data_IF_748790933257
#
_entry.id   IF_748790933257
#
_cell.length_a   1.000
_cell.length_b   1.000
_cell.length_c   1.000
_cell.angle_alpha   90.00
_cell.angle_beta   90.00
_cell.angle_gamma   90.00
#
_symmetry.space_group_name_H-M   'P 1'
#
loop_
_entity.id
_entity.type
_entity.pdbx_description
1 polymer ?
#
# COMPACT_ATOMS: atom_id res chain seq x y z
N UNK A 1 -19.63 -8.12 14.03
CA UNK A 1 -19.75 -7.96 12.31
C UNK A 1 -18.84 -9.57 12.20
N UNK A 2 -19.13 -10.85 11.71
CA UNK A 2 -18.42 -11.77 11.18
C UNK A 2 -18.84 -12.25 9.84
N UNK A 3 -18.14 -12.46 9.04
CA UNK A 3 -17.85 -12.38 7.63
C UNK A 3 -18.11 -14.04 7.64
N UNK A 4 -19.01 -14.73 6.87
CA UNK A 4 -19.20 -15.94 6.62
C UNK A 4 -18.77 -16.40 5.28
N UNK A 5 -19.33 -15.49 4.36
CA UNK A 5 -18.19 -15.68 2.65
C UNK A 5 -18.22 -14.36 1.94
N UNK A 6 -17.91 -14.14 1.36
CA UNK A 6 -17.49 -12.87 0.23
C UNK A 6 -17.06 -13.64 -1.27
N UNK A 7 -17.72 -13.01 -2.62
CA UNK A 7 -17.74 -12.74 -3.73
C UNK A 7 -17.39 -11.67 -4.32
N UNK A 8 -16.67 -11.17 -5.40
CA UNK A 8 -16.67 -10.03 -5.60
C UNK A 8 -16.93 -9.05 -5.07
N UNK A 9 -17.47 -8.03 -5.19
CA UNK A 9 -17.83 -6.86 -4.29
C UNK A 9 -18.67 -7.00 -3.53
N UNK A 10 -19.07 -8.41 -2.92
CA UNK A 10 -20.07 -8.71 -1.66
C UNK A 10 -19.79 -9.77 -0.81
N UNK A 11 -20.35 -9.29 0.60
CA UNK A 11 -20.02 -9.92 1.62
C UNK A 11 -21.08 -10.51 2.04
N UNK A 12 -21.79 -11.83 2.55
CA UNK A 12 -22.55 -12.26 3.37
C UNK A 12 -22.12 -12.36 4.87
N UNK A 13 -22.75 -11.96 5.66
CA UNK A 13 -22.56 -11.93 6.96
C UNK A 13 -22.94 -13.29 7.70
N UNK A 14 -22.84 -13.68 8.95
CA UNK A 14 -23.05 -15.01 9.77
C UNK A 14 -24.52 -15.01 9.75
N UNK A 15 -25.16 -13.82 10.24
CA UNK A 15 -26.33 -13.44 10.20
C UNK A 15 -27.63 -13.46 8.84
N UNK A 16 -26.51 -14.07 7.79
CA UNK A 16 -27.25 -13.39 6.91
C UNK A 16 -27.28 -12.47 5.62
N UNK A 17 -27.11 -11.65 6.58
CA UNK A 17 -27.35 -9.95 6.23
C UNK A 17 -25.97 -10.25 4.69
N UNK A 18 -26.48 -9.37 3.74
CA UNK A 18 -25.43 -8.99 2.73
C UNK A 18 -25.36 -7.27 2.12
N UNK A 19 -23.79 -7.45 2.45
CA UNK A 19 -23.03 -5.92 2.30
C UNK A 19 -22.47 -6.17 1.26
N UNK A 20 -22.52 -4.68 0.26
CA UNK A 20 -22.08 -4.22 -0.54
C UNK A 20 -20.39 -3.99 -0.23
N UNK A 21 -19.45 -4.43 -0.18
CA UNK A 21 -18.22 -4.17 0.15
C UNK A 21 -17.39 -3.10 -0.83
N UNK A 22 -17.36 -1.99 -0.36
CA UNK A 22 -16.50 -0.96 -1.07
C UNK A 22 -15.24 -0.66 -0.24
N UNK A 23 -15.21 -1.56 0.85
CA UNK A 23 -13.33 -1.65 1.85
C UNK A 23 -12.41 -2.42 0.79
N UNK A 24 -13.04 -3.64 0.09
CA UNK A 24 -12.07 -4.80 -0.87
C UNK A 24 -10.81 -4.74 0.51
N UNK A 25 -11.18 -5.24 1.96
CA UNK A 25 -10.36 -5.62 2.41
C UNK A 25 -8.92 -4.67 3.18
N UNK A 26 -9.27 -3.32 2.97
CA UNK A 26 -8.49 -2.11 3.22
C UNK A 26 -7.60 -2.40 1.50
N UNK A 27 -8.58 -2.27 0.73
CA UNK A 27 -7.86 -2.74 -0.59
C UNK A 27 -7.24 -3.94 -1.45
N UNK A 28 -7.02 -5.03 -0.56
CA UNK A 28 -6.56 -6.42 -0.58
C UNK A 28 -6.68 -6.94 -1.51
N UNK A 29 -7.92 -7.16 -1.57
CA UNK A 29 -8.85 -7.90 -2.15
C UNK A 29 -9.04 -7.25 -3.90
N UNK A 30 -7.45 -6.64 -4.32
CA UNK A 30 -7.88 -5.91 -5.54
C UNK A 30 -8.16 -6.54 -6.90
N UNK A 31 -8.59 -7.58 -6.87
CA UNK A 31 -9.70 -8.71 -7.95
C UNK A 31 -10.85 -8.91 -7.78
N UNK A 32 -10.93 -8.67 -6.03
CA UNK A 32 -12.86 -9.19 -5.98
C UNK A 32 -12.54 -10.32 -5.41
N UNK A 33 -13.09 -10.38 -3.85
CA UNK A 33 -13.56 -11.69 -3.24
C UNK A 33 -13.36 -13.19 -3.76
N UNK A 34 -12.57 -14.13 -3.50
CA UNK A 34 -12.87 -15.55 -4.25
C UNK A 34 -12.36 -15.43 -6.12
N UNK A 35 -11.26 -14.19 -5.91
CA UNK A 35 -11.06 -14.54 -7.56
C UNK A 35 -10.99 -15.63 -8.24
N UNK A 36 -11.68 -16.79 -9.37
CA UNK A 36 -11.23 -18.01 -9.79
C UNK A 36 -10.08 -18.09 -9.99
N UNK A 37 -8.78 -17.16 -10.86
CA UNK A 37 -7.44 -17.14 -11.54
C UNK A 37 -6.74 -17.48 -9.92
N UNK A 38 -7.02 -16.58 -9.13
CA UNK A 38 -6.28 -16.21 -7.74
C UNK A 38 -6.22 -17.86 -7.03
N UNK A 39 -7.62 -18.23 -6.67
CA UNK A 39 -7.71 -19.66 -6.04
C UNK A 39 -7.47 -20.90 -6.99
N UNK A 40 -6.91 -21.17 -8.38
CA UNK A 40 -6.41 -21.65 -9.43
C UNK A 40 -5.13 -21.86 -9.22
N UNK A 41 -4.08 -20.46 -8.89
CA UNK A 41 -3.40 -20.54 -8.53
C UNK A 41 -2.60 -21.15 -7.09
N UNK A 42 -3.76 -20.85 -6.22
CA UNK A 42 -3.14 -21.82 -5.31
C UNK A 42 -3.21 -22.91 -5.25
N UNK A 43 -4.42 -23.66 -5.83
CA UNK A 43 -4.32 -24.98 -6.10
C UNK A 43 -2.91 -25.51 -6.61
N UNK A 44 -2.43 -24.95 -7.54
CA UNK A 44 -1.92 -25.47 -8.18
C UNK A 44 -0.11 -25.45 -7.94
N UNK A 45 0.33 -24.75 -6.37
CA UNK A 45 1.36 -24.74 -5.98
C UNK A 45 1.40 -26.10 -5.02
N UNK A 46 2.74 -26.79 -5.51
CA UNK A 46 3.43 -28.07 -5.00
C UNK A 46 4.45 -27.66 -3.76
N UNK A 47 4.83 -26.50 -3.55
CA UNK A 47 5.89 -26.72 -2.43
C UNK A 47 5.07 -25.69 -1.25
N UNK A 48 4.15 -25.59 -0.12
CA UNK A 48 4.09 -25.11 1.25
C UNK A 48 4.42 -23.72 1.47
N UNK A 49 5.96 -24.08 1.53
CA UNK A 49 7.06 -22.63 1.76
C UNK A 49 8.32 -23.07 1.43
N UNK A 50 9.38 -22.35 1.04
CA UNK A 50 11.04 -23.00 1.27
C UNK A 50 11.73 -22.22 1.90
N UNK A 51 12.66 -22.10 2.09
CA UNK A 51 13.70 -21.90 3.31
C UNK A 51 13.88 -19.95 3.10
N UNK A 52 12.74 -19.03 2.26
CA UNK A 52 12.81 -17.36 3.02
C UNK A 52 13.90 -17.19 1.91
N UNK A 53 14.56 -16.26 2.43
CA UNK A 53 16.02 -15.57 1.94
C UNK A 53 16.96 -16.24 1.37
N UNK A 54 17.19 -17.49 1.89
CA UNK A 54 17.80 -18.51 1.73
C UNK A 54 18.11 -19.58 0.65
N UNK A 55 16.31 -19.74 -0.03
CA UNK A 55 16.20 -20.40 -1.57
C UNK A 55 14.88 -20.40 -1.60
N UNK A 56 14.41 -19.75 -2.52
CA UNK A 56 13.14 -19.71 -3.28
C UNK A 56 12.51 -21.11 -3.67
N UNK A 57 11.28 -21.23 -3.65
CA UNK A 57 10.38 -21.66 -4.66
C UNK A 57 10.37 -21.34 -6.21
N UNK A 58 10.14 -22.19 -6.99
CA UNK A 58 10.03 -21.88 -8.39
C UNK A 58 9.56 -20.75 -8.76
N UNK A 59 8.16 -20.48 -8.01
CA UNK A 59 7.34 -19.07 -8.27
C UNK A 59 7.52 -17.94 -7.36
N UNK A 60 8.65 -18.08 -6.62
CA UNK A 60 8.60 -16.91 -6.18
C UNK A 60 9.98 -16.06 -6.78
N UNK A 61 10.91 -17.39 -7.19
CA UNK A 61 12.26 -16.94 -8.61
C UNK A 61 10.90 -16.12 -9.54
N UNK A 62 9.79 -16.70 -10.01
CA UNK A 62 9.57 -16.23 -10.94
C UNK A 62 9.11 -14.73 -10.88
N UNK A 63 8.15 -14.98 -9.44
CA UNK A 63 7.57 -13.32 -9.54
C UNK A 63 8.98 -12.43 -8.85
N UNK A 64 9.81 -12.54 -8.74
CA UNK A 64 10.94 -11.38 -8.33
C UNK A 64 11.90 -10.81 -10.03
N UNK A 65 11.45 -12.18 -10.99
CA UNK A 65 11.82 -11.71 -12.99
C UNK A 65 10.63 -11.03 -13.20
N UNK A 66 8.99 -11.15 -12.81
CA UNK A 66 8.46 -10.49 -13.09
C UNK A 66 8.18 -9.03 -12.59
N UNK A 67 8.78 -8.63 -11.06
CA UNK A 67 8.74 -7.67 -10.96
C UNK A 67 9.52 -6.32 -11.49
N UNK A 68 8.86 -5.15 -11.62
CA UNK A 68 10.10 -4.30 -12.64
C UNK A 68 11.23 -3.82 -12.04
N UNK A 69 11.49 -4.39 -11.11
CA UNK A 69 12.97 -4.08 -10.10
C UNK A 69 13.42 -4.86 -9.19
N UNK A 70 14.65 -5.09 -8.99
CA UNK A 70 15.33 -5.68 -7.80
C UNK A 70 14.38 -5.80 -6.31
N UNK A 71 14.22 -6.68 -6.05
CA UNK A 71 13.04 -6.56 -4.80
C UNK A 71 13.75 -7.55 -3.58
N UNK A 72 12.94 -6.64 -2.33
CA UNK A 72 13.30 -7.53 -1.19
C UNK A 72 11.59 -7.92 -0.75
N UNK A 73 11.50 -9.09 -0.69
CA UNK A 73 9.96 -8.88 -0.47
C UNK A 73 9.94 -8.68 0.97
N UNK A 74 8.69 -8.82 1.57
CA UNK A 74 7.93 -8.83 2.96
C UNK A 74 7.25 -9.32 3.06
N UNK A 75 6.55 -9.82 4.23
CA UNK A 75 5.17 -10.23 4.27
C UNK A 75 3.96 -9.47 4.47
N UNK A 76 4.59 -8.26 5.43
CA UNK A 76 3.32 -6.92 5.84
C UNK A 76 3.75 -5.58 4.88
N UNK A 77 2.89 -4.91 4.32
CA UNK A 77 3.00 -3.80 4.06
C UNK A 77 4.07 -2.72 4.73
N UNK A 78 4.05 -3.23 6.12
CA UNK A 78 4.85 -2.41 6.96
C UNK A 78 6.31 -2.98 6.87
N UNK A 79 6.80 -4.21 6.46
CA UNK A 79 7.91 -4.68 6.44
C UNK A 79 8.74 -4.63 5.00
N UNK A 80 8.16 -4.12 3.92
CA UNK A 80 8.21 -3.79 3.30
C UNK A 80 8.75 -1.96 3.30
N UNK A 81 8.32 -0.97 3.96
CA UNK A 81 8.33 0.00 4.79
C UNK A 81 9.45 -0.16 5.38
N UNK A 82 9.47 -1.02 6.34
CA UNK A 82 10.81 -1.36 7.18
C UNK A 82 12.07 -1.64 6.69
N UNK A 83 12.06 -2.61 5.55
CA UNK A 83 13.28 -2.53 4.51
C UNK A 83 13.43 -1.07 3.65
N UNK A 84 12.53 -0.36 3.52
CA UNK A 84 12.99 0.73 2.33
C UNK A 84 13.65 1.47 3.11
N UNK A 85 13.47 1.81 4.75
CA UNK A 85 14.00 2.77 5.44
C UNK A 85 15.09 2.23 5.99
N UNK A 86 15.21 0.89 6.50
CA UNK A 86 16.23 0.50 6.81
C UNK A 86 17.81 0.31 5.52
N UNK A 87 17.37 0.54 4.00
CA UNK A 87 17.80 0.31 3.05
C UNK A 87 18.21 1.52 3.06
N UNK A 88 17.78 2.82 3.30
CA UNK A 88 17.96 4.47 3.55
C UNK A 88 19.29 4.73 4.28
N UNK A 89 18.66 3.72 5.68
CA UNK A 89 19.88 3.87 7.09
C UNK A 89 20.75 3.46 6.60
N UNK A 90 21.43 2.48 6.23
CA UNK A 90 22.24 1.41 5.61
C UNK A 90 23.39 2.49 4.47
N UNK A 91 22.40 2.46 3.50
CA UNK A 91 23.04 2.99 2.30
C UNK A 91 23.41 5.02 2.78
N UNK A 92 23.04 5.55 3.77
CA UNK A 92 24.02 6.93 3.69
C UNK A 92 24.88 6.93 5.02
N UNK A 93 24.14 5.77 5.82
CA UNK A 93 25.18 5.75 7.17
C UNK A 93 24.14 7.50 8.16
N UNK A 94 22.99 8.07 7.93
CA UNK A 94 22.49 9.08 8.35
C UNK A 94 21.12 8.60 9.16
N UNK A 95 20.85 9.45 10.43
CA UNK A 95 20.10 8.39 11.17
C UNK A 95 18.58 9.00 10.79
N UNK A 96 18.54 10.18 9.87
CA UNK A 96 17.21 11.15 10.15
C UNK A 96 16.18 10.95 8.84
N UNK A 97 14.46 10.97 9.19
CA UNK A 97 13.92 10.29 8.08
C UNK A 97 12.94 11.25 8.37
N UNK A 98 12.78 12.52 7.14
CA UNK A 98 11.73 13.02 6.92
C UNK A 98 10.51 12.26 6.01
N UNK A 99 9.28 12.70 7.20
CA UNK A 99 7.92 12.45 7.57
C UNK A 99 7.04 13.40 7.06
N UNK A 100 5.32 13.09 6.53
CA UNK A 100 5.12 13.90 6.49
C UNK A 100 3.37 13.78 7.31
N UNK A 101 2.98 14.95 8.02
CA UNK A 101 1.76 15.23 8.66
C UNK A 101 0.25 13.95 7.82
N UNK A 102 -0.31 13.32 8.53
CA UNK A 102 -1.66 12.37 7.72
C UNK A 102 -0.54 11.25 7.87
N UNK A 103 0.18 11.15 7.37
CA UNK A 103 0.61 9.60 6.64
C UNK A 103 0.86 8.30 7.75
N UNK A 104 0.36 7.56 6.79
CA UNK A 104 0.49 6.21 7.55
C UNK A 104 1.68 5.39 7.10
N UNK A 105 2.25 4.63 7.08
CA UNK A 105 3.11 3.74 6.87
C UNK A 105 3.09 2.25 7.52
N UNK A 106 2.69 2.30 8.54
CA UNK A 106 2.71 0.89 9.40
C UNK A 106 3.06 1.20 11.14
N UNK A 107 2.65 -0.08 11.45
CA UNK A 107 3.34 0.02 13.53
C UNK A 107 4.31 -0.55 13.55
N UNK A 108 5.42 -1.13 13.03
CA UNK A 108 6.83 -1.26 12.66
C UNK A 108 7.47 -0.01 13.62
N UNK A 109 8.83 -0.30 14.26
CA UNK A 109 9.33 1.20 15.04
C UNK A 109 9.45 2.05 13.99
N UNK A 110 10.35 1.74 13.24
CA UNK A 110 10.45 3.01 11.74
C UNK A 110 9.32 3.86 11.19
N UNK A 111 8.32 2.54 10.70
CA UNK A 111 7.25 2.56 9.99
C UNK A 111 6.67 3.37 10.86
N UNK A 112 6.22 3.19 12.35
CA UNK A 112 5.35 4.10 13.48
C UNK A 112 6.44 5.17 13.69
N UNK A 113 7.47 5.34 13.77
CA UNK A 113 8.22 7.26 13.97
C UNK A 113 7.99 7.58 12.94
N UNK A 114 7.71 7.07 11.49
CA UNK A 114 7.53 7.62 10.55
C UNK A 114 6.03 8.31 10.08
N UNK A 115 5.12 7.46 10.20
CA UNK A 115 3.83 7.33 10.57
C UNK A 115 3.23 8.97 11.41
N UNK A 116 2.35 9.81 10.63
CA UNK A 116 1.59 11.22 10.75
C UNK A 116 0.86 10.58 12.21
N UNK A 117 -0.06 9.79 12.24
CA UNK A 117 -1.01 9.80 13.19
C UNK A 117 -0.52 9.91 14.81
N UNK A 118 -0.94 10.65 15.59
CA UNK A 118 -0.19 10.78 16.54
C UNK A 118 -0.77 9.97 17.94
N UNK A 119 -2.16 9.37 17.95
CA UNK A 119 -2.73 7.67 18.13
C UNK A 119 -2.16 6.79 18.17
N UNK A 120 -1.25 6.79 17.16
CA UNK A 120 -0.58 5.44 17.08
C UNK A 120 0.61 5.35 18.08
N UNK A 121 1.36 6.33 17.89
CA UNK A 121 2.50 6.85 17.96
C UNK A 121 2.74 7.05 19.79
N UNK A 122 1.86 7.76 20.30
CA UNK A 122 1.96 8.09 21.51
C UNK A 122 2.23 7.49 22.26
N UNK A 123 1.55 6.17 22.68
CA UNK A 123 1.65 4.82 23.21
C UNK A 123 3.18 4.31 23.24
N UNK A 124 3.95 4.76 22.07
CA UNK A 124 5.28 4.49 21.76
C UNK A 124 6.08 5.48 21.53
N UNK A 125 5.74 6.54 21.95
CA UNK A 125 6.80 7.62 21.98
C UNK A 125 8.06 7.80 22.43
N UNK A 126 8.60 7.27 23.53
CA UNK A 126 9.83 6.92 24.35
C UNK A 126 10.78 6.14 23.63
N UNK A 127 10.25 5.04 22.68
CA UNK A 127 10.90 3.67 22.72
C UNK A 127 11.27 4.25 20.70
N UNK A 128 10.43 4.98 20.10
CA UNK A 128 10.30 5.51 18.93
C UNK A 128 11.93 5.90 18.29
N UNK A 129 12.17 4.96 17.61
CA UNK A 129 13.81 5.52 16.63
C UNK A 129 13.67 7.06 16.40
N UNK A 130 14.54 8.06 15.77
CA UNK A 130 14.99 9.04 15.26
C UNK A 130 16.30 9.73 15.32
N UNK A 131 15.93 10.93 14.48
CA UNK A 131 15.71 12.11 14.33
C UNK A 131 14.35 12.09 13.06
N UNK A 132 13.01 11.98 13.73
CA UNK A 132 11.87 12.25 12.34
C UNK A 132 11.39 13.70 12.16
N UNK A 133 12.15 14.44 11.28
CA UNK A 133 11.45 15.63 11.13
C UNK A 133 10.42 15.27 10.11
N UNK A 134 9.16 16.06 10.42
CA UNK A 134 7.60 16.34 10.19
C UNK A 134 7.69 17.17 8.99
N UNK A 135 6.96 17.30 8.06
CA UNK A 135 6.66 18.36 7.12
C UNK A 135 5.28 18.30 6.79
N UNK A 136 4.76 19.54 6.33
CA UNK A 136 3.49 19.68 5.67
C UNK A 136 3.16 18.75 4.35
N UNK A 137 2.11 17.57 4.58
CA UNK A 137 2.15 17.40 2.97
C UNK A 137 1.29 18.00 1.86
N UNK A 138 1.75 17.73 0.67
CA UNK A 138 1.42 18.42 -0.37
C UNK A 138 2.03 20.23 -0.76
N UNK A 139 3.32 20.15 0.46
CA UNK A 139 3.69 21.83 0.54
C UNK A 139 5.59 21.19 -0.12
N UNK A 140 6.41 22.14 -0.55
CA UNK A 140 7.86 21.70 -0.40
C UNK A 140 8.52 21.83 0.72
N UNK A 141 9.29 20.56 1.28
CA UNK A 141 9.70 20.45 2.53
C UNK A 141 10.91 22.05 3.07
N UNK A 142 11.21 21.92 1.73
CA UNK A 142 12.57 23.30 1.44
C UNK A 142 13.99 22.65 1.93
N UNK A 143 15.03 22.94 2.09
CA UNK A 143 16.14 22.31 2.56
C UNK A 143 16.21 21.03 3.32
N UNK A 144 16.70 19.93 3.13
CA UNK A 144 16.88 18.49 4.12
C UNK A 144 17.67 18.61 5.49
N UNK A 145 17.19 18.40 6.46
CA UNK A 145 18.81 18.34 7.10
C UNK A 145 19.52 17.48 6.87
N UNK A 146 21.06 18.13 7.06
CA UNK A 146 22.00 17.64 7.01
C UNK A 146 22.37 15.83 7.16
N UNK A 147 21.71 15.54 8.24
CA UNK A 147 21.75 14.10 8.65
C UNK A 147 20.13 13.21 8.05
N UNK A 148 19.71 13.72 7.32
CA UNK A 148 17.98 12.82 6.60
C UNK A 148 18.78 12.18 5.35
N UNK A 149 18.37 10.83 6.17
CA UNK A 149 18.83 9.56 5.13
C UNK A 149 17.77 9.30 4.04
N UNK A 150 16.53 9.67 4.20
CA UNK A 150 15.50 9.71 3.53
C UNK A 150 13.98 10.38 3.57
N UNK A 151 13.76 10.54 2.38
CA UNK A 151 12.03 11.16 2.52
C UNK A 151 11.31 9.80 2.43
N UNK A 152 10.37 9.87 2.93
CA UNK A 152 9.23 8.78 2.91
C UNK A 152 7.70 9.39 2.85
N UNK A 153 7.24 9.15 1.74
CA UNK A 153 5.72 9.93 1.15
C UNK A 153 5.17 8.47 0.30
N UNK A 154 3.73 8.98 0.74
CA UNK A 154 2.89 8.27 -0.19
C UNK A 154 2.48 9.32 -1.20
N UNK A 155 1.94 8.58 -2.39
CA UNK A 155 1.46 9.16 -3.85
C UNK A 155 0.01 9.37 -3.27
N UNK A 156 -0.64 9.53 -2.65
CA UNK A 156 -2.23 9.49 -2.07
C UNK A 156 -2.05 9.51 -0.42
N UNK A 157 -2.52 10.47 0.31
CA UNK A 157 -2.81 9.26 1.66
C UNK A 157 -3.79 9.34 2.50
N UNK A 158 -3.81 7.80 1.90
CA UNK A 158 -5.23 7.48 2.00
C UNK A 158 -5.61 7.23 3.19
N UNK A 159 -5.37 6.93 4.29
CA UNK A 159 -5.71 7.07 5.62
C UNK A 159 -6.23 8.20 6.15
N UNK A 160 -5.64 9.07 5.84
CA UNK A 160 -6.14 11.27 6.27
C UNK A 160 -7.02 11.07 5.13
N UNK A 161 -7.87 10.37 4.30
CA UNK A 161 -9.13 11.02 3.45
C UNK A 161 -8.23 10.49 2.56
N UNK A 162 -8.14 9.99 1.69
CA UNK A 162 -7.29 9.79 0.35
C UNK A 162 -7.31 11.37 -0.11
N UNK A 163 -6.10 11.78 0.63
CA UNK A 163 -5.30 13.31 0.29
C UNK A 163 -4.85 13.20 -1.44
N UNK A 164 -4.95 13.85 -1.71
CA UNK A 164 -3.98 14.29 -3.01
C UNK A 164 -3.12 15.61 -3.09
N UNK A 165 -2.00 15.03 -3.70
CA UNK A 165 -1.06 16.28 -3.36
C UNK A 165 -1.32 16.90 -4.55
N UNK A 166 -1.00 18.49 -4.44
CA UNK A 166 -0.37 18.85 -5.64
C UNK A 166 0.18 18.30 -7.03
N UNK A 167 0.21 18.76 -7.94
CA UNK A 167 1.22 18.07 -8.96
C UNK A 167 2.21 18.57 -8.90
N UNK A 168 3.57 17.42 -9.54
CA UNK A 168 4.83 18.16 -9.42
C UNK A 168 5.63 18.11 -8.26
N UNK A 169 4.50 17.73 -6.80
CA UNK A 169 5.43 17.46 -5.45
C UNK A 169 6.06 16.06 -5.72
N UNK A 170 5.57 15.17 -5.65
CA UNK A 170 6.80 13.95 -5.94
C UNK A 170 8.05 14.16 -6.81
N UNK A 171 8.29 15.13 -7.77
CA UNK A 171 9.19 15.44 -8.71
C UNK A 171 9.89 16.93 -7.42
N UNK A 172 9.54 17.34 -6.95
CA UNK A 172 10.07 18.56 -5.99
C UNK A 172 10.35 17.69 -4.59
N UNK A 173 10.31 16.53 -4.23
CA UNK A 173 10.53 15.62 -3.21
C UNK A 173 11.73 15.05 -4.19
N UNK A 174 11.92 14.75 -4.64
CA UNK A 174 13.07 13.94 -5.71
C UNK A 174 14.25 15.02 -5.94
N UNK A 175 13.78 16.17 -6.43
CA UNK A 175 14.47 17.48 -6.60
C UNK A 175 15.42 17.32 -5.10
N UNK A 176 14.75 18.14 -3.98
CA UNK A 176 15.30 18.01 -2.20
C UNK A 176 15.92 16.95 -2.38
N UNK A 177 15.53 15.60 -1.90
CA UNK A 177 16.53 14.44 -2.17
C UNK A 177 17.79 14.10 -2.38
N UNK A 178 18.25 15.19 -3.90
CA UNK A 178 19.10 14.76 -4.96
C UNK A 178 20.27 16.10 -3.93
N UNK A 179 19.63 17.25 -4.07
CA UNK A 179 20.12 18.20 -3.33
C UNK A 179 20.79 17.99 -2.06
N UNK A 180 20.28 16.83 -0.95
CA UNK A 180 20.66 16.28 -0.26
C UNK A 180 21.03 15.30 0.51
N UNK A 181 21.28 15.22 -1.13
CA UNK A 181 22.04 13.44 -1.01
C UNK A 181 21.03 12.20 0.22
N UNK A 182 19.66 12.40 0.11
CA UNK A 182 18.76 11.73 0.84
C UNK A 182 18.15 10.68 -0.34
N UNK A 183 17.92 9.22 0.35
CA UNK A 183 16.71 8.17 -0.53
C UNK A 183 15.21 9.09 -0.52
N UNK A 184 14.31 8.91 -1.91
CA UNK A 184 13.12 9.09 -1.83
C UNK A 184 12.67 7.97 -1.63
N UNK A 185 11.75 7.28 -0.70
CA UNK A 185 10.80 6.23 -0.56
C UNK A 185 9.55 6.91 -0.85
N UNK A 186 8.92 6.22 -1.46
CA UNK A 186 7.93 5.97 -1.94
C UNK A 186 6.91 4.86 -1.54
N UNK A 187 5.50 5.16 -0.75
CA UNK A 187 4.59 4.58 0.13
C UNK A 187 3.71 3.79 -0.79
N UNK A 188 3.63 3.25 -1.54
CA UNK A 188 2.53 3.10 -2.76
C UNK A 188 2.19 1.63 -2.41
N UNK A 189 2.12 0.89 -1.07
CA UNK A 189 1.34 -0.07 -0.37
C UNK A 189 -0.46 -0.19 -0.84
N UNK A 190 -0.71 1.20 -0.27
CA UNK A 190 -2.33 1.80 -0.60
C UNK A 190 -2.39 2.37 -1.85
N UNK A 191 -1.90 3.11 -2.39
CA UNK A 191 -2.00 3.70 -3.67
C UNK A 191 -1.58 3.08 -5.18
N UNK A 192 -0.54 1.52 -4.91
CA UNK A 192 0.05 1.03 -6.08
C UNK A 192 -0.63 0.18 -6.51
N UNK A 193 -0.58 -0.97 -7.45
CA UNK A 193 -1.32 -2.03 -8.14
C UNK A 193 -2.53 -2.01 -9.02
N UNK A 194 -3.09 -0.53 -9.18
CA UNK A 194 -4.16 -0.30 -10.11
C UNK A 194 -5.03 0.75 -9.35
N UNK A 195 -4.66 0.95 -7.94
CA UNK A 195 -5.38 1.33 -7.41
C UNK A 195 -5.83 2.69 -7.26
N UNK A 196 -5.14 4.15 -8.17
CA UNK A 196 -5.45 5.05 -8.02
C UNK A 196 -5.17 4.92 -10.23
N UNK A 197 -5.40 3.90 -10.46
CA UNK A 197 -5.48 4.21 -12.21
C UNK A 197 -4.05 4.05 -12.83
N UNK A 198 -2.64 3.67 -11.64
CA UNK A 198 -1.65 3.48 -12.45
C UNK A 198 -1.01 1.93 -11.37
N UNK A 199 0.15 1.35 -12.14
CA UNK A 199 1.26 0.41 -11.90
C UNK A 199 1.35 0.57 -10.27
N UNK A 200 2.72 1.66 -10.84
CA UNK A 200 3.45 1.98 -9.77
C UNK A 200 3.60 3.67 -9.70
N UNK A 201 2.24 4.04 -9.02
CA UNK A 201 2.51 5.37 -8.70
C UNK A 201 4.23 5.74 -7.94
N UNK A 202 4.83 6.86 -8.57
CA UNK A 202 6.28 7.33 -7.84
C UNK A 202 7.07 6.31 -8.60
N UNK A 203 7.13 5.45 -9.61
CA UNK A 203 8.32 4.86 -10.49
C UNK A 203 9.10 5.46 -10.75
N UNK A 204 8.75 6.84 -11.65
CA UNK A 204 9.88 7.93 -12.65
C UNK A 204 10.75 8.64 -10.88
N UNK A 205 9.94 8.49 -9.96
CA UNK A 205 11.20 9.62 -8.93
C UNK A 205 11.26 8.73 -7.58
N UNK A 206 11.04 7.18 -7.57
CA UNK A 206 11.49 6.93 -6.19
C UNK A 206 12.86 6.27 -6.37
N UNK A 207 13.72 6.14 -5.12
CA UNK A 207 14.69 5.20 -5.25
C UNK A 207 14.60 3.93 -4.38
N UNK A 208 13.38 3.85 -3.66
CA UNK A 208 12.86 2.49 -3.05
C UNK A 208 11.21 2.98 -3.17
N UNK A 209 10.36 2.48 -3.97
CA UNK A 209 8.99 1.82 -4.16
C UNK A 209 8.67 0.97 -2.72
N UNK A 210 7.94 0.96 -2.17
CA UNK A 210 6.85 -0.07 -1.61
C UNK A 210 5.86 -0.08 -1.78
N UNK A 211 5.30 -1.82 -2.06
CA UNK A 211 4.09 -2.53 -2.30
C UNK A 211 3.96 -3.29 -1.46
N UNK A 212 2.85 -3.86 -1.42
CA UNK A 212 2.02 -4.29 -0.49
C UNK A 212 -0.03 -4.95 -0.70
N UNK A 213 -0.50 -5.31 0.14
CA UNK A 213 -1.79 -5.13 -0.04
C UNK A 213 -2.37 -5.76 -1.08
N UNK A 214 -2.59 -5.24 -2.11
CA UNK A 214 -3.05 -5.70 -3.66
C UNK A 214 -2.08 -6.86 -3.66
N UNK A 215 -0.99 -7.09 -3.37
CA UNK A 215 0.25 -7.78 -4.10
C UNK A 215 -0.07 -9.29 -4.18
N UNK A 216 -0.38 -9.54 -2.89
CA UNK A 216 -0.65 -10.91 -2.18
C UNK A 216 -2.01 -11.74 -2.56
N UNK A 217 -2.78 -10.62 -3.53
CA UNK A 217 -4.31 -11.14 -3.79
C UNK A 217 -4.92 -11.60 -2.98
N UNK A 218 -5.02 -11.42 -1.56
CA UNK A 218 -5.49 -11.83 -0.47
C UNK A 218 -4.70 -12.66 0.93
N UNK A 219 -3.59 -12.67 0.12
CA UNK A 219 -2.20 -13.11 1.18
C UNK A 219 -1.12 -12.38 1.65
N UNK A 220 -0.98 -12.33 2.86
CA UNK A 220 0.30 -11.31 3.23
C UNK A 220 1.55 -11.36 2.13
N UNK A 221 1.69 -10.40 1.29
CA UNK A 221 2.92 -10.01 0.96
C UNK A 221 3.01 -8.88 0.87
N UNK A 222 4.41 -8.04 0.53
CA UNK A 222 5.05 -7.22 0.30
C UNK A 222 6.16 -6.91 -0.46
N UNK A 223 6.91 -6.18 -0.98
CA UNK A 223 7.93 -5.85 -1.52
C UNK A 223 8.47 -4.16 -1.48
N UNK A 224 9.53 -4.25 -1.44
CA UNK A 224 10.56 -3.04 -1.18
C UNK A 224 11.59 -3.18 -2.83
N UNK A 225 10.83 -2.36 -4.08
CA UNK A 225 11.46 -2.26 -5.12
C UNK A 225 12.47 -1.25 -5.32
N UNK A 226 13.44 -1.82 -5.80
CA UNK A 226 14.84 -0.75 -5.67
C UNK A 226 15.36 -0.26 -6.87
N UNK A 227 14.79 1.18 -7.11
CA UNK A 227 14.80 1.93 -8.64
C UNK A 227 16.39 2.51 -8.95
N UNK A 228 17.11 2.81 -7.40
CA UNK A 228 18.58 2.96 -7.38
C UNK A 228 19.53 2.13 -7.66
N UNK A 229 20.46 1.94 -8.61
CA UNK A 229 21.55 0.69 -8.41
C UNK A 229 21.74 0.43 -7.48
N UNK A 230 22.25 -0.73 -6.91
CA UNK A 230 23.28 -0.95 -6.05
C UNK A 230 22.61 -0.77 -4.20
N UNK A 231 21.28 -0.35 -4.39
CA UNK A 231 20.80 -0.62 -2.80
C UNK A 231 20.60 -1.83 -2.43
N UNK A 232 20.02 -3.32 -3.52
CA UNK A 232 19.90 -4.20 -2.99
C UNK A 232 21.92 -5.06 -1.97
N UNK A 233 22.42 -4.05 -2.57
CA UNK A 233 23.99 -4.58 -1.95
C UNK A 233 23.79 -4.69 -0.51
N UNK A 234 23.25 -3.63 -0.50
CA UNK A 234 23.38 -3.05 1.59
C UNK A 234 22.97 -4.23 2.61
N UNK A 235 21.87 -5.12 1.75
CA UNK A 235 21.95 -6.03 2.51
C UNK A 235 22.79 -7.25 2.83
N UNK A 236 23.69 -7.52 1.86
CA UNK A 236 24.60 -7.96 2.05
C UNK A 236 25.85 -8.29 3.07
N UNK A 237 25.53 -8.27 3.91
CA UNK A 237 26.25 -7.98 5.41
C UNK A 237 26.56 -9.48 6.13
N UNK A 238 26.67 -10.49 5.58
CA UNK A 238 26.80 -11.79 5.82
C UNK A 238 26.36 -12.73 5.21
N UNK A 239 26.76 -14.33 5.56
CA UNK A 239 26.28 -15.39 4.80
C UNK A 239 24.15 -15.06 4.73
N UNK A 240 23.76 -14.48 5.75
CA UNK A 240 22.15 -14.34 6.05
C UNK A 240 21.65 -13.04 6.06
N UNK A 241 20.44 -12.85 5.74
CA UNK A 241 19.91 -11.38 5.50
C UNK A 241 19.88 -11.33 7.07
N UNK A 242 19.77 -9.58 7.39
CA UNK A 242 19.98 -9.39 8.39
C UNK A 242 18.64 -8.81 9.13
N UNK A 243 18.08 -8.79 8.11
CA UNK A 243 16.23 -8.21 8.15
C UNK A 243 15.30 -9.25 7.35
N UNK A 244 14.78 -10.20 7.93
CA UNK A 244 14.64 -11.59 7.24
C UNK A 244 13.09 -11.91 8.42
N UNK A 245 12.16 -12.90 7.42
CA UNK A 245 10.63 -13.31 8.14
C UNK A 245 10.73 -14.80 7.96
N UNK A 246 10.35 -15.97 8.63
CA UNK A 246 10.29 -17.37 8.16
C UNK A 246 9.65 -17.35 6.74
N UNK A 247 8.56 -16.33 6.77
CA UNK A 247 7.30 -16.32 5.92
C UNK A 247 7.65 -15.82 5.06
N UNK A 248 8.85 -15.34 4.29
CA UNK A 248 8.89 -14.30 2.94
C UNK A 248 9.03 -15.27 1.92
N UNK A 249 8.52 -14.77 1.00
CA UNK A 249 8.32 -15.41 -0.58
C UNK A 249 7.40 -16.68 -0.60
N UNK A 250 6.66 -16.81 1.03
CA UNK A 250 5.17 -17.44 0.70
C UNK A 250 4.60 -17.87 -1.19
N UNK A 251 4.95 -19.27 -1.59
CA UNK A 251 4.61 -20.09 -2.82
C UNK A 251 3.42 -19.58 -3.22
N UNK A 252 1.85 -19.54 -2.07
CA UNK A 252 0.67 -18.91 -2.71
C UNK A 252 0.83 -17.42 -2.88
N UNK A 253 1.21 -17.22 -1.72
CA UNK A 253 1.19 -15.27 -1.88
C UNK A 253 1.93 -14.93 -3.05
N UNK A 254 2.97 -15.55 -3.67
CA UNK A 254 4.09 -15.40 -4.66
C UNK A 254 2.76 -15.95 -6.31
N UNK A 255 2.41 -16.81 -6.30
CA UNK A 255 1.18 -17.64 -7.23
C UNK A 255 0.14 -16.40 -7.19
N UNK A 256 -0.65 -15.72 -6.47
CA UNK A 256 -1.53 -14.85 -6.67
C UNK A 256 -1.20 -13.68 -6.98
N UNK A 257 0.02 -13.17 -6.97
CA UNK A 257 0.77 -12.11 -6.67
C UNK A 257 0.94 -11.64 -8.79
N UNK A 258 1.54 -12.90 -9.36
CA UNK A 258 1.42 -13.13 -10.69
C UNK A 258 0.52 -12.98 -11.39
N UNK A 259 -0.94 -13.66 -10.76
CA UNK A 259 -1.95 -13.07 -11.66
C UNK A 259 -2.57 -11.88 -10.89
N UNK A 260 -2.09 -11.40 -10.09
CA UNK A 260 -2.19 -9.39 -9.53
C UNK A 260 -1.69 -9.13 -10.79
N UNK A 261 -0.31 -9.17 -10.88
CA UNK A 261 0.80 -8.11 -12.25
C UNK A 261 0.16 -8.67 -13.38
N UNK A 262 -0.32 -9.56 -13.93
CA UNK A 262 -1.09 -10.08 -15.40
C UNK A 262 -2.45 -9.30 -15.31
N UNK A 263 -3.36 -9.51 -14.65
CA UNK A 263 -4.74 -8.72 -14.68
C UNK A 263 -4.47 -7.71 -14.22
N UNK A 264 -4.47 -6.62 -13.00
CA UNK A 264 -4.66 -5.39 -13.11
C UNK A 264 -4.14 -4.11 -14.16
N UNK A 265 -3.35 -4.69 -15.12
CA UNK A 265 -2.62 -3.55 -15.83
C UNK A 265 -4.16 -3.47 -16.81
N UNK A 266 -4.72 -4.46 -16.88
CA UNK A 266 -6.01 -4.77 -17.52
C UNK A 266 -7.44 -3.84 -17.52
N UNK A 267 -7.09 -3.76 -16.15
CA UNK A 267 -8.28 -2.79 -15.10
C UNK A 267 -7.89 -1.10 -15.24
N UNK A 268 -7.04 -0.79 -15.68
CA UNK A 268 -6.21 0.23 -15.50
C UNK A 268 -7.55 1.49 -15.94
N UNK A 269 -8.11 1.56 -17.05
CA UNK A 269 -8.84 2.65 -17.71
C UNK A 269 -10.03 2.50 -16.71
N UNK A 270 -10.57 1.03 -16.25
CA UNK A 270 -12.11 0.41 -15.77
C UNK A 270 -11.81 1.65 -14.63
N UNK A 271 -10.54 1.44 -13.67
CA UNK A 271 -10.34 2.24 -12.21
C UNK A 271 -10.40 3.55 -12.42
N UNK A 272 -9.59 4.58 -13.93
CA UNK A 272 -9.95 5.83 -13.97
C UNK A 272 -11.55 6.11 -14.30
N UNK A 273 -12.33 5.95 -14.80
CA UNK A 273 -13.41 5.92 -15.33
C UNK A 273 -14.51 5.67 -14.17
N UNK A 274 -14.30 4.41 -12.99
CA UNK A 274 -14.87 4.56 -11.76
C UNK A 274 -14.37 5.86 -10.92
N UNK A 275 -13.40 6.01 -10.98
CA UNK A 275 -12.80 6.62 -10.16
C UNK A 275 -13.45 7.84 -10.27
N UNK A 276 -13.44 8.86 -12.02
CA UNK A 276 -14.50 9.73 -12.33
C UNK A 276 -15.93 9.78 -12.00
N UNK A 277 -16.01 8.71 -11.69
CA UNK A 277 -17.69 8.73 -11.37
C UNK A 277 -18.02 8.62 -9.76
N UNK A 278 -16.71 8.63 -8.77
CA UNK A 278 -16.88 8.32 -7.34
C UNK A 278 -16.42 10.30 -7.39
N UNK A 279 -15.49 10.56 -8.21
CA UNK A 279 -15.51 11.85 -8.03
C UNK A 279 -17.05 13.13 -8.48
N UNK A 280 -17.53 12.70 -9.10
CA UNK A 280 -18.94 13.42 -9.77
C UNK A 280 -19.63 12.98 -8.63
N UNK A 281 -20.08 11.84 -7.92
CA UNK A 281 -20.53 11.97 -6.95
C UNK A 281 -19.97 12.89 -5.32
N UNK A 282 -19.06 13.35 -5.30
CA UNK A 282 -18.21 14.28 -4.18
C UNK A 282 -17.15 13.48 -3.68
N UNK A 283 -17.03 12.54 -3.98
CA UNK A 283 -16.37 11.68 -3.58
C UNK A 283 -14.10 12.16 -3.76
N UNK A 284 -13.66 13.20 -2.65
CA UNK A 284 -12.05 13.54 -3.23
C UNK A 284 -11.25 11.92 -3.63
N UNK A 285 -10.16 12.36 -4.30
CA UNK A 285 -8.99 11.00 -4.01
C UNK A 285 -8.52 10.87 -5.33
N UNK A 286 -7.85 9.47 -5.92
CA UNK A 286 -7.67 9.49 -6.97
C UNK A 286 -8.52 7.96 -7.34
N UNK A 287 -8.29 7.54 -8.67
CA UNK A 287 -9.18 6.20 -9.33
C UNK A 287 -9.80 6.04 -8.42
N UNK A 288 -9.89 4.33 -7.21
CA UNK A 288 -10.42 3.99 -6.51
C UNK A 288 -10.27 4.04 -5.19
N UNK A 289 -9.19 5.18 -5.01
CA UNK A 289 -8.71 5.21 -3.42
C UNK A 289 -9.51 6.47 -3.40
N UNK A 290 -10.59 6.21 -2.69
CA UNK A 290 -12.17 8.12 -2.84
C UNK A 290 -12.05 7.89 -1.04
N UNK A 291 -12.54 9.51 -0.80
CA UNK A 291 -12.90 9.40 0.39
C UNK A 291 -14.22 10.56 0.16
N UNK A 292 -15.16 10.49 1.53
CA UNK A 292 -15.90 11.66 1.48
C UNK A 292 -16.77 11.90 2.86
N UNK A 293 -17.39 13.08 3.29
CA UNK A 293 -18.03 13.03 4.57
C UNK A 293 -18.87 12.06 4.61
N UNK A 294 -19.12 11.53 5.93
CA UNK A 294 -20.32 10.15 6.04
C UNK A 294 -19.52 9.47 7.04
N UNK A 295 -20.62 8.66 7.72
CA UNK A 295 -20.79 8.11 8.59
C UNK A 295 -20.92 6.58 8.57
N UNK A 296 -19.76 5.80 8.51
CA UNK A 296 -19.31 4.88 8.37
C UNK A 296 -20.61 3.53 9.14
N UNK A 297 -21.14 3.78 10.38
CA UNK A 297 -22.15 2.97 11.30
C UNK A 297 -23.47 3.22 9.68
N UNK A 298 -23.83 4.35 9.71
CA UNK A 298 -24.83 4.49 8.83
C UNK A 298 -24.98 4.33 7.54
N UNK A 299 -23.40 3.95 6.69
CA UNK A 299 -23.40 3.38 5.60
C UNK A 299 -23.43 2.02 5.49
N UNK A 300 -23.56 0.98 7.26
CA UNK A 300 -23.47 -0.25 7.33
C UNK A 300 -24.77 -0.69 7.62
N UNK A 301 -25.62 0.27 8.44
CA UNK A 301 -27.19 -0.02 8.29
C UNK A 301 -27.67 0.07 6.93
N UNK A 302 -27.12 0.99 6.09
CA UNK A 302 -27.75 0.73 4.35
C UNK A 302 -27.00 0.21 3.64
N UNK A 303 -26.53 -0.95 4.11
CA UNK A 303 -25.72 -2.15 3.50
C UNK A 303 -24.71 -2.08 2.56
N UNK A 304 -24.00 -1.02 2.87
CA UNK A 304 -22.55 -0.74 2.64
C UNK A 304 -21.46 -0.51 3.55
N UNK A 305 -20.18 -1.61 2.99
CA UNK A 305 -19.74 -1.46 4.23
C UNK A 305 -18.52 -0.62 3.47
N UNK A 306 -17.72 0.49 4.82
CA UNK A 306 -16.69 1.37 4.22
C UNK A 306 -15.72 1.80 5.17
N UNK A 307 -14.99 2.39 4.75
CA UNK A 307 -13.85 2.41 6.13
C UNK A 307 -13.88 4.09 6.84
N UNK A 308 -14.21 4.04 8.59
CA UNK A 308 -13.69 5.38 8.61
C UNK A 308 -12.55 6.08 8.46
N UNK A 309 -12.21 7.27 7.94
CA UNK A 309 -10.92 7.81 7.59
C UNK A 309 -10.41 9.86 8.01
N UNK A 310 -10.09 9.86 7.49
CA UNK A 310 -9.59 10.92 7.94
C UNK A 310 -8.70 11.29 9.32
N UNK A 311 -8.00 12.30 10.06
CA UNK A 311 -7.48 12.30 10.86
C UNK A 311 -8.30 12.34 12.29
N UNK A 312 -9.66 13.01 12.36
CA UNK A 312 -10.17 12.99 13.05
C UNK A 312 -11.24 11.68 13.33
N UNK A 313 -11.33 10.99 12.08
CA UNK A 313 -12.44 10.01 12.15
C UNK A 313 -14.01 10.19 10.84
N UNK A 314 -13.71 11.80 10.54
CA UNK A 314 -15.04 12.44 10.10
C UNK A 314 -15.67 11.90 8.72
N UNK A 315 -14.55 10.88 8.36
CA UNK A 315 -14.72 10.82 6.58
C UNK A 315 -14.47 9.58 6.62
N UNK A 316 -15.62 8.86 5.43
CA UNK A 316 -15.29 7.50 5.21
C UNK A 316 -14.90 7.28 3.74
N UNK A 317 -14.67 6.06 3.57
CA UNK A 317 -12.97 5.60 2.44
C UNK A 317 -13.59 4.62 1.89
N UNK A 318 -13.78 4.55 0.69
CA UNK A 318 -14.13 3.48 -0.70
C UNK A 318 -12.35 2.91 -1.13
N UNK A 319 -12.10 1.81 -1.23
CA UNK A 319 -11.33 1.14 -1.75
C UNK A 319 -11.65 -0.23 -2.56
N UNK A 320 -12.65 -0.12 -3.28
CA UNK A 320 -13.32 -1.19 -3.83
C UNK A 320 -12.44 -2.08 -4.20
N UNK A 321 -12.68 -3.55 -4.83
CA UNK A 321 -12.14 -4.56 -5.84
C UNK A 321 -11.88 -3.48 -6.72
N UNK A 322 -11.02 -3.69 -7.90
CA UNK A 322 -11.25 -3.08 -9.45
C UNK A 322 -11.99 -3.21 -10.28
N UNK A 323 -12.50 -4.64 -9.34
CA UNK A 323 -13.05 -4.89 -11.37
C UNK A 323 -14.61 -4.57 -10.84
N UNK A 324 -14.97 -3.76 -9.57
CA UNK A 324 -16.44 -3.41 -9.26
C UNK A 324 -17.55 -2.60 -10.91
N UNK A 325 -18.47 -3.25 -11.19
CA UNK A 325 -18.94 -2.55 -11.95
C UNK A 325 -20.01 -1.41 -11.78
N UNK A 326 -20.47 -0.94 -13.02
CA UNK A 326 -21.05 0.34 -12.94
C UNK A 326 -22.26 0.53 -11.98
N UNK A 327 -23.34 -0.80 -11.90
CA UNK A 327 -24.25 -1.13 -11.08
C UNK A 327 -23.88 -0.99 -10.06
N UNK A 328 -23.11 -2.04 -9.53
CA UNK A 328 -22.26 -1.85 -8.20
C UNK A 328 -21.97 -0.60 -7.73
N UNK A 329 -21.74 0.55 -8.48
CA UNK A 329 -21.57 1.71 -7.84
C UNK A 329 -22.62 2.69 -7.92
N UNK A 330 -23.61 2.49 -8.98
CA UNK A 330 -24.98 2.58 -8.79
C UNK A 330 -25.79 2.49 -7.41
N UNK A 331 -25.40 1.36 -7.02
CA UNK A 331 -26.27 0.34 -5.88
C UNK A 331 -25.71 1.26 -4.77
N UNK A 332 -24.58 1.31 -4.41
CA UNK A 332 -23.72 2.31 -3.56
C UNK A 332 -24.08 3.37 -3.31
N UNK A 333 -24.41 4.46 -4.73
CA UNK A 333 -24.88 5.53 -4.48
C UNK A 333 -26.19 6.08 -4.03
N UNK A 334 -27.05 5.15 -4.21
CA UNK A 334 -28.28 4.70 -4.50
C UNK A 334 -28.35 4.38 -2.36
N UNK A 335 -27.90 3.53 -2.41
CA UNK A 335 -27.91 3.47 -0.70
C UNK A 335 -27.09 4.01 0.19
N UNK A 336 -26.21 4.75 -0.49
CA UNK A 336 -25.70 6.13 0.52
C UNK A 336 -26.35 7.06 0.68
N UNK A 337 -27.04 7.63 -0.13
CA UNK A 337 -28.25 8.91 -0.02
C UNK A 337 -29.15 8.67 0.64
#
# INVERSE_FOLDING_TARGET
MIWARAEGCRVTLSDGRELLDLTGGFGVAALGHRNPRVLEAWREQQVVHALGDLADAEVTGQLRETLPRPAKLGVTGEDAVEIALRTALLATGRPGIVAFDGAYHGTGLLALAASGFERFREPFAPWLPGPVYRRAYGEDPGPLPADAACVIVEPVQGRAGSRVPPDGFLETLRRRCDEGGALLVVDSIYAGLGRIGEMWPGDGVADVLCVGKALGGGLPLSAALFYREGLEEVWRLGPEDVYTHTHVGNPLACAAALVVLEEVPKLLDRVREAGKRLEQAGWRGRGLLRACEGDAEQALDRGVLVVPAGLDGSLIQATPPLTITDAELDEAFERLS
#
